data_IF_743235106412
#
_entry.id   IF_743235106412
#
_cell.length_a   1.000
_cell.length_b   1.000
_cell.length_c   1.000
_cell.angle_alpha   90.00
_cell.angle_beta   90.00
_cell.angle_gamma   90.00
#
_symmetry.space_group_name_H-M   'P 1'
#
loop_
_entity.id
_entity.type
_entity.pdbx_description
1 polymer ?
#
# COMPACT_ATOMS: atom_id res chain seq x y z
N UNK A 1 -11.36 6.40 -5.94
CA UNK A 1 -11.05 7.01 -4.10
C UNK A 1 -9.51 7.03 -4.02
N UNK A 2 -9.06 7.99 -2.80
CA UNK A 2 -7.59 7.74 -3.43
C UNK A 2 -7.72 6.94 -1.80
N UNK A 3 -6.80 6.03 -2.07
CA UNK A 3 -5.98 4.92 -0.77
C UNK A 3 -4.87 5.38 -0.30
N UNK A 4 -4.57 4.96 0.67
CA UNK A 4 -2.98 4.34 1.31
C UNK A 4 -2.89 3.54 1.94
N UNK A 5 -1.80 3.16 1.59
CA UNK A 5 -1.26 1.41 2.35
C UNK A 5 0.24 2.57 3.07
N UNK A 6 -0.02 1.91 4.38
CA UNK A 6 1.33 2.36 5.35
C UNK A 6 2.11 1.29 5.76
N UNK A 7 3.33 1.51 5.52
CA UNK A 7 4.57 0.31 6.14
C UNK A 7 5.52 0.51 7.07
N UNK A 8 5.41 0.18 8.04
CA UNK A 8 6.00 0.80 9.06
C UNK A 8 7.19 -0.33 9.54
N UNK A 9 8.75 0.59 9.79
CA UNK A 9 10.11 -0.06 9.88
C UNK A 9 10.46 -1.55 9.19
N UNK A 10 9.95 -1.66 8.11
CA UNK A 10 10.04 -2.75 7.10
C UNK A 10 11.64 -3.21 6.15
N UNK A 11 12.18 -4.00 6.11
CA UNK A 11 13.50 -3.92 5.68
C UNK A 11 13.05 -3.97 4.17
N UNK A 12 14.20 -3.62 3.62
CA UNK A 12 14.17 -3.08 2.08
C UNK A 12 14.02 -4.32 1.09
N UNK A 13 14.47 -5.48 1.59
CA UNK A 13 13.58 -6.85 0.81
C UNK A 13 12.27 -6.84 0.87
N UNK A 14 11.83 -6.94 1.85
CA UNK A 14 10.19 -7.17 1.96
C UNK A 14 9.70 -6.08 1.54
N UNK A 15 9.81 -4.81 1.61
CA UNK A 15 9.43 -3.70 1.16
C UNK A 15 9.59 -3.23 -0.33
N UNK A 16 9.90 -4.54 -1.03
CA UNK A 16 10.81 -4.41 -2.64
C UNK A 16 9.58 -5.13 -3.31
N UNK A 17 9.58 -6.59 -2.58
CA UNK A 17 8.30 -7.42 -2.57
C UNK A 17 7.25 -7.05 -2.79
N UNK A 18 6.69 -6.61 -1.69
CA UNK A 18 5.28 -5.59 -1.56
C UNK A 18 4.99 -4.62 -2.51
N UNK A 19 6.16 -3.43 -2.77
CA UNK A 19 5.84 -2.75 -4.21
C UNK A 19 5.87 -3.36 -5.40
N UNK A 20 6.35 -4.88 -5.90
CA UNK A 20 6.42 -5.52 -6.91
C UNK A 20 4.58 -6.05 -6.81
N UNK A 21 4.50 -6.42 -6.28
CA UNK A 21 3.02 -7.10 -6.07
C UNK A 21 2.19 -5.89 -5.94
N UNK A 22 2.24 -4.68 -5.55
CA UNK A 22 1.23 -3.89 -5.95
C UNK A 22 1.28 -3.35 -7.44
N UNK A 23 2.22 -3.05 -7.64
CA UNK A 23 2.43 -2.81 -8.82
C UNK A 23 2.25 -3.47 -10.27
N UNK A 24 2.42 -5.14 -9.71
CA UNK A 24 2.13 -6.35 -10.91
C UNK A 24 0.62 -6.07 -10.56
N UNK A 25 -0.22 -5.89 -9.65
CA UNK A 25 -1.40 -6.31 -9.16
C UNK A 25 -2.48 -5.24 -9.46
N UNK A 26 -2.10 -4.39 -8.58
CA UNK A 26 -2.66 -2.72 -8.91
C UNK A 26 -2.83 -2.16 -9.50
N UNK A 27 -1.49 -2.39 -10.38
CA UNK A 27 -0.90 -1.50 -11.37
C UNK A 27 -0.04 -0.52 -11.37
N UNK A 28 0.69 0.25 -12.43
CA UNK A 28 2.05 0.61 -12.23
C UNK A 28 1.29 2.11 -11.98
N UNK A 29 -0.27 2.68 -11.66
CA UNK A 29 -0.27 3.94 -11.39
C UNK A 29 -0.34 4.45 -9.60
N UNK A 30 0.54 3.73 -8.94
CA UNK A 30 0.39 3.44 -7.72
C UNK A 30 1.66 4.20 -7.53
N UNK A 31 1.44 5.36 -6.88
CA UNK A 31 2.99 6.21 -6.54
C UNK A 31 3.73 6.09 -4.69
N UNK A 32 4.83 5.41 -4.38
CA UNK A 32 5.16 4.91 -3.36
C UNK A 32 6.07 6.52 -2.88
N UNK A 33 5.88 7.37 -1.71
CA UNK A 33 6.41 8.04 -0.75
C UNK A 33 6.96 7.33 0.15
N UNK A 34 8.53 7.45 0.08
CA UNK A 34 9.25 7.13 1.44
C UNK A 34 9.37 8.73 2.56
N UNK A 35 9.05 8.35 3.73
CA UNK A 35 9.60 9.06 5.16
C UNK A 35 11.33 8.83 5.01
N UNK A 36 12.11 9.99 5.17
CA UNK A 36 13.27 9.66 5.23
C UNK A 36 14.12 9.75 6.86
N UNK A 37 13.00 10.15 7.83
CA UNK A 37 13.06 10.19 9.18
C UNK A 37 12.25 8.82 9.87
N UNK A 38 11.50 8.18 9.32
CA UNK A 38 10.98 7.42 10.04
C UNK A 38 10.97 6.14 9.37
N UNK A 39 11.15 5.12 8.84
CA UNK A 39 11.75 4.32 8.01
C UNK A 39 10.35 3.72 7.68
N UNK A 40 9.15 4.44 7.59
CA UNK A 40 7.89 4.48 7.04
C UNK A 40 7.75 4.58 5.49
N UNK A 41 7.17 3.95 4.83
CA UNK A 41 7.02 4.19 3.55
C UNK A 41 5.56 4.06 3.47
N UNK A 42 4.85 5.32 3.07
CA UNK A 42 3.44 5.18 2.26
C UNK A 42 3.23 4.75 0.80
N UNK A 43 2.29 4.44 0.47
CA UNK A 43 1.93 3.65 -0.98
C UNK A 43 0.53 4.55 -1.26
N UNK A 44 0.68 5.46 -2.25
CA UNK A 44 -0.80 5.79 -2.88
C UNK A 44 -1.36 4.83 -4.23
N UNK A 45 -2.43 5.02 -3.93
CA UNK A 45 -3.17 3.97 -5.26
C UNK A 45 -4.42 4.90 -5.18
N UNK A 46 -4.55 5.24 -6.46
CA UNK A 46 -6.01 5.68 -6.42
C UNK A 46 -6.83 4.49 -7.82
N UNK A 47 -8.03 4.14 -7.24
CA UNK A 47 -8.86 2.88 -7.57
C UNK A 47 -10.02 3.46 -8.61
N UNK A 48 -10.26 3.11 -9.27
CA UNK A 48 -11.85 2.90 -10.27
C UNK A 48 -12.82 2.13 -9.00
N UNK A 49 -13.96 2.50 -8.16
CA UNK A 49 -14.60 1.95 -8.07
C UNK A 49 -14.97 0.36 -8.62
N UNK A 50 -15.08 -0.23 -9.80
CA UNK A 50 -15.27 -1.30 -10.19
C UNK A 50 -13.85 -2.16 -10.00
N UNK A 51 -12.75 -1.77 -9.69
CA UNK A 51 -11.30 -2.34 -9.00
C UNK A 51 -10.99 -2.18 -7.53
N UNK A 52 -12.20 -1.44 -6.65
CA UNK A 52 -11.36 -1.33 -5.70
C UNK A 52 -11.79 -2.20 -4.75
N UNK A 53 -12.66 -3.47 -4.76
CA UNK A 53 -12.51 -4.51 -3.98
C UNK A 53 -11.55 -5.46 -4.16
N UNK A 54 -11.40 -5.55 -5.42
CA UNK A 54 -10.11 -6.24 -5.81
C UNK A 54 -8.96 -6.01 -5.73
N UNK A 55 -8.50 -4.63 -5.85
CA UNK A 55 -7.39 -3.86 -4.98
C UNK A 55 -7.17 -4.08 -3.58
N UNK A 56 -8.77 -4.14 -2.80
CA UNK A 56 -8.43 -4.33 -1.09
C UNK A 56 -8.50 -5.59 -1.17
N UNK A 57 -8.62 -6.47 -1.91
CA UNK A 57 -8.07 -8.11 -1.27
C UNK A 57 -6.52 -8.13 -1.38
N UNK A 58 -6.25 -7.51 -2.74
CA UNK A 58 -4.93 -7.58 -3.00
C UNK A 58 -3.84 -6.92 -1.59
N UNK A 59 -4.52 -5.97 -1.34
CA UNK A 59 -3.79 -5.06 0.29
C UNK A 59 -3.95 -6.55 1.59
N UNK A 60 -5.10 -6.64 1.36
CA UNK A 60 -5.06 -7.99 2.57
C UNK A 60 -4.40 -8.89 2.64
N UNK A 61 -3.88 -9.28 1.40
CA UNK A 61 -3.42 -10.72 1.46
C UNK A 61 -1.75 -10.15 1.16
N UNK A 62 -1.37 -9.25 0.93
CA UNK A 62 -0.56 -8.49 1.66
C UNK A 62 -0.34 -8.05 3.32
N UNK A 63 -1.05 -8.16 3.52
CA UNK A 63 -1.37 -7.67 5.17
C UNK A 63 -1.19 -9.00 6.03
N UNK A 64 -1.94 -9.96 5.23
CA UNK A 64 -2.08 -11.28 5.72
C UNK A 64 -0.48 -11.92 5.85
N UNK A 65 0.03 -11.45 4.86
CA UNK A 65 1.28 -12.29 4.12
C UNK A 65 2.76 -11.59 4.87
N UNK A 66 2.45 -10.33 5.03
CA UNK A 66 3.40 -9.86 6.30
C UNK A 66 3.00 -9.24 7.90
N UNK A 67 2.12 -10.33 8.11
CA UNK A 67 1.33 -9.71 9.48
C UNK A 67 2.23 -9.53 10.68
N UNK A 68 3.50 -10.31 10.21
CA UNK A 68 4.90 -9.83 11.47
C UNK A 68 5.13 -8.51 11.16
N UNK A 69 4.77 -7.71 10.74
CA UNK A 69 4.72 -5.74 10.17
C UNK A 69 3.58 -4.88 10.63
N UNK A 70 3.87 -3.63 10.91
CA UNK A 70 2.52 -2.82 11.18
C UNK A 70 2.37 -2.69 10.07
N UNK A 71 1.32 -2.81 8.93
CA UNK A 71 0.82 -3.02 7.67
C UNK A 71 -0.43 -2.08 7.61
N UNK A 72 -0.72 -0.96 7.73
CA UNK A 72 -2.11 -0.06 8.19
C UNK A 72 -2.79 0.22 6.08
N UNK A 73 -3.79 0.19 6.27
CA UNK A 73 -4.58 0.45 4.75
C UNK A 73 -5.62 1.20 5.38
N UNK A 74 -5.63 2.38 4.27
CA UNK A 74 -7.45 2.94 4.70
C UNK A 74 -7.55 4.07 3.09
N UNK A 75 -8.73 4.67 3.46
CA UNK A 75 -9.20 5.65 2.55
C UNK A 75 -8.82 7.20 2.75
N UNK A 76 -8.34 7.78 1.87
CA UNK A 76 -7.96 9.31 2.13
C UNK A 76 -9.34 9.93 2.06
N UNK A 77 -9.98 10.23 3.10
CA UNK A 77 -11.12 11.02 2.79
C UNK A 77 -10.67 12.70 2.28
N UNK A 78 -11.05 13.25 1.07
CA UNK A 78 -10.82 15.12 1.18
C UNK A 78 -11.77 15.36 2.55
N UNK A 79 -10.81 15.79 3.79
CA UNK A 79 -11.48 17.25 4.34
C UNK A 79 -11.88 18.08 3.32
N UNK A 80 -13.37 18.62 3.39
CA UNK A 80 -14.06 19.30 2.90
C UNK A 80 -13.48 20.73 3.50
#
# INVERSE_FOLDING_TARGET
>A
MDHYILLDKMPQEDLKGIIKLIHGKIGKNSQIFRSKNNKKQIILYTSVVKEEKDNLSIIEQIAEKYSSYNIKHGLLTKQS
#
